data_IF_921480494892
#
_entry.id   IF_921480494892
#
_cell.length_a   1.000
_cell.length_b   1.000
_cell.length_c   1.000
_cell.angle_alpha   90.00
_cell.angle_beta   90.00
_cell.angle_gamma   90.00
#
_symmetry.space_group_name_H-M   'P 1'
#
loop_
_entity.id
_entity.type
_entity.pdbx_description
1 polymer ?
#
# COMPACT_ATOMS: atom_id res chain seq x y z
N UNK A 1 -24.46 14.49 9.00
CA UNK A 1 -23.29 13.91 9.41
C UNK A 1 -22.17 13.98 9.56
N UNK A 2 -21.48 14.67 10.70
CA UNK A 2 -19.86 15.00 10.60
C UNK A 2 -19.56 13.65 10.63
N UNK A 3 -18.77 13.50 9.37
CA UNK A 3 -17.76 12.51 9.13
C UNK A 3 -16.78 12.30 10.76
N UNK A 4 -16.89 10.56 11.18
CA UNK A 4 -15.81 10.51 12.03
C UNK A 4 -14.14 10.39 11.65
N UNK A 5 -13.61 11.24 12.57
CA UNK A 5 -12.46 11.18 12.96
C UNK A 5 -11.63 9.86 12.18
N UNK A 6 -10.83 10.02 11.47
CA UNK A 6 -9.91 8.94 10.94
C UNK A 6 -8.19 8.98 11.99
N UNK A 7 -7.97 8.07 12.12
CA UNK A 7 -7.25 7.97 13.68
C UNK A 7 -6.43 7.02 13.00
N UNK A 8 -5.24 6.83 13.69
CA UNK A 8 -3.81 5.86 13.46
C UNK A 8 -3.09 5.65 14.37
N UNK A 9 -2.34 4.64 14.42
CA UNK A 9 -1.06 4.63 15.51
C UNK A 9 0.13 4.56 14.77
N UNK A 10 0.79 5.61 15.30
CA UNK A 10 2.40 5.90 14.84
C UNK A 10 3.20 4.41 15.81
N UNK A 11 3.84 3.78 15.17
CA UNK A 11 4.47 2.27 15.15
C UNK A 11 5.46 2.85 16.34
N UNK A 12 6.56 3.82 15.88
CA UNK A 12 7.44 4.16 16.59
C UNK A 12 7.03 4.90 18.50
N UNK A 13 6.33 5.36 18.19
CA UNK A 13 5.80 6.05 19.17
C UNK A 13 4.66 5.44 20.01
N UNK A 14 4.06 4.68 19.64
CA UNK A 14 2.34 4.04 20.30
C UNK A 14 1.45 4.84 20.31
N UNK A 15 2.03 6.24 20.07
CA UNK A 15 0.52 7.26 20.16
C UNK A 15 -0.30 6.97 19.12
N UNK A 16 -1.27 7.50 18.96
CA UNK A 16 -2.96 7.92 18.58
C UNK A 16 -2.71 9.20 17.47
N UNK A 17 -2.62 9.03 16.71
CA UNK A 17 -2.71 10.37 15.57
C UNK A 17 -3.78 10.58 14.64
N UNK A 18 -4.56 11.77 14.79
CA UNK A 18 -5.35 12.05 13.34
C UNK A 18 -4.65 12.20 12.02
N UNK A 19 -5.32 11.97 11.31
CA UNK A 19 -5.12 11.75 9.64
C UNK A 19 -6.04 13.23 9.54
N UNK A 20 -5.13 13.78 8.64
CA UNK A 20 -5.56 15.02 7.98
C UNK A 20 -5.86 14.29 6.26
N UNK A 21 -6.66 14.24 6.06
CA UNK A 21 -6.75 13.10 4.62
C UNK A 21 -6.99 14.57 3.28
N UNK A 22 -5.82 14.68 2.63
CA UNK A 22 -6.02 15.98 1.64
C UNK A 22 -7.17 15.60 0.52
N UNK A 23 -7.80 17.23 0.43
CA UNK A 23 -9.30 16.92 -0.40
C UNK A 23 -10.68 16.09 0.62
N UNK A 24 -10.38 15.80 1.34
CA UNK A 24 -11.33 14.95 2.18
C UNK A 24 -12.77 15.32 1.75
N UNK A 25 -13.07 16.73 1.89
CA UNK A 25 -13.89 17.35 1.57
C UNK A 25 -14.80 17.26 -0.09
N UNK A 26 -13.91 17.47 -1.03
CA UNK A 26 -14.48 16.72 -2.58
C UNK A 26 -14.45 15.39 -2.28
N UNK A 27 -13.69 14.85 -2.00
CA UNK A 27 -13.37 13.27 -2.41
C UNK A 27 -14.93 12.58 -1.62
N UNK A 28 -15.42 13.35 -0.19
CA UNK A 28 -16.21 12.50 0.21
C UNK A 28 -17.98 13.20 -0.24
N UNK A 29 -17.66 14.52 -0.42
CA UNK A 29 -18.90 15.01 -1.05
C UNK A 29 -19.10 14.09 -2.86
N UNK A 30 -17.97 14.07 -3.35
CA UNK A 30 -18.30 12.86 -4.76
C UNK A 30 -18.44 11.44 -4.26
N UNK A 31 -18.49 10.66 -3.37
CA UNK A 31 -18.37 9.32 -2.94
C UNK A 31 -19.55 9.47 -1.67
N UNK A 32 -19.94 10.10 -0.77
CA UNK A 32 -20.32 9.89 0.67
C UNK A 32 -21.70 10.40 0.06
N UNK A 33 -22.00 11.69 -0.60
CA UNK A 33 -23.08 12.82 -0.15
C UNK A 33 -24.39 12.09 -1.28
N UNK A 34 -23.97 11.37 -2.74
CA UNK A 34 -24.95 11.12 -3.05
C UNK A 34 -25.10 9.87 -3.98
N UNK A 35 -25.39 8.85 -3.15
CA UNK A 35 -25.88 7.57 -3.36
C UNK A 35 -26.88 7.34 -4.64
N UNK A 36 -27.85 8.52 -5.44
CA UNK A 36 -28.51 8.66 -6.34
C UNK A 36 -27.27 9.65 -7.50
N UNK A 37 -26.13 9.22 -7.58
CA UNK A 37 -25.16 9.98 -8.82
C UNK A 37 -25.77 9.31 -10.04
N UNK A 38 -25.93 9.65 -11.07
CA UNK A 38 -25.96 9.16 -12.49
C UNK A 38 -25.05 8.47 -13.07
N UNK A 39 -25.02 7.40 -13.59
CA UNK A 39 -23.62 6.15 -14.02
C UNK A 39 -22.76 6.74 -14.29
N UNK A 40 -22.86 7.95 -15.12
CA UNK A 40 -21.98 9.01 -16.25
C UNK A 40 -20.96 9.68 -15.60
N UNK A 41 -21.53 10.09 -14.37
CA UNK A 41 -21.18 11.11 -13.29
C UNK A 41 -19.81 9.94 -12.63
N UNK A 42 -20.01 8.69 -12.18
CA UNK A 42 -19.47 7.98 -11.44
C UNK A 42 -18.29 7.04 -12.29
N UNK A 43 -18.67 6.54 -13.31
CA UNK A 43 -17.78 6.61 -15.17
C UNK A 43 -17.04 7.81 -15.14
N UNK A 44 -16.90 8.65 -15.39
CA UNK A 44 -15.90 9.84 -15.53
C UNK A 44 -15.03 10.46 -14.54
N UNK A 45 -15.10 10.08 -12.90
CA UNK A 45 -14.64 10.30 -11.83
C UNK A 45 -13.82 9.01 -11.92
N UNK A 46 -13.88 7.98 -12.16
CA UNK A 46 -12.99 6.63 -12.73
C UNK A 46 -12.17 6.55 -13.74
N UNK A 47 -12.03 7.50 -14.50
CA UNK A 47 -11.67 7.36 -15.83
C UNK A 47 -10.10 8.13 -15.51
N UNK A 48 -9.32 7.30 -16.67
CA UNK A 48 -7.61 7.70 -16.45
C UNK A 48 -7.90 8.97 -17.08
N UNK A 49 -8.89 9.64 -17.73
CA UNK A 49 -8.52 11.25 -18.65
C UNK A 49 -9.06 12.49 -17.23
N UNK A 50 -10.02 11.59 -16.75
CA UNK A 50 -10.24 12.60 -15.55
C UNK A 50 -9.23 12.53 -14.43
N UNK A 51 -8.72 11.36 -13.88
CA UNK A 51 -7.79 11.20 -13.25
C UNK A 51 -6.24 11.85 -13.62
N UNK A 52 -6.00 11.63 -14.71
CA UNK A 52 -4.86 12.41 -15.54
C UNK A 52 -4.98 14.17 -15.80
N UNK A 53 -6.07 14.92 -15.27
CA UNK A 53 -6.23 16.21 -15.53
C UNK A 53 -5.98 16.39 -14.22
N UNK A 54 -6.73 15.72 -13.42
CA UNK A 54 -6.45 16.18 -11.83
C UNK A 54 -5.07 16.44 -11.43
N UNK A 55 -4.47 15.16 -11.66
CA UNK A 55 -3.40 15.24 -11.49
C UNK A 55 -2.10 16.36 -12.25
N UNK A 56 -2.09 16.78 -13.31
CA UNK A 56 -1.63 18.09 -14.23
C UNK A 56 -1.86 18.88 -12.91
N UNK A 57 -3.36 18.87 -13.27
CA UNK A 57 -3.57 20.44 -12.28
C UNK A 57 -3.55 20.53 -11.00
N UNK A 58 -3.08 19.38 -9.80
CA UNK A 58 -2.55 19.32 -9.01
C UNK A 58 -1.22 19.54 -9.14
N UNK A 59 -0.28 18.86 -9.56
CA UNK A 59 1.15 18.31 -9.85
C UNK A 59 2.06 19.05 -10.60
N UNK A 60 1.79 19.99 -11.72
CA UNK A 60 2.06 19.68 -12.99
C UNK A 60 1.93 21.44 -13.63
N UNK A 61 0.59 21.91 -12.89
CA UNK A 61 0.38 23.21 -13.45
C UNK A 61 1.50 24.30 -13.01
N UNK A 62 2.15 25.12 -13.70
CA UNK A 62 2.94 26.21 -13.38
C UNK A 62 2.79 27.20 -11.69
N UNK A 63 1.36 27.56 -12.37
CA UNK A 63 0.77 28.44 -11.29
C UNK A 63 0.56 27.70 -9.75
N UNK A 64 0.08 26.54 -10.18
CA UNK A 64 -0.78 25.59 -8.52
C UNK A 64 0.64 26.01 -7.46
N UNK A 65 1.54 25.99 -7.66
CA UNK A 65 2.51 26.12 -6.81
C UNK A 65 2.68 27.51 -5.97
N UNK A 66 1.84 28.55 -6.75
CA UNK A 66 1.30 29.59 -6.00
C UNK A 66 0.44 29.85 -5.35
N UNK A 67 -0.68 29.05 -6.33
CA UNK A 67 -2.16 28.97 -5.79
C UNK A 67 -2.20 28.19 -4.70
N UNK A 68 -1.65 26.78 -4.45
CA UNK A 68 -1.74 26.14 -3.79
C UNK A 68 -0.38 25.60 -2.86
N UNK A 69 0.52 26.55 -2.87
CA UNK A 69 2.26 26.66 -2.20
C UNK A 69 2.83 25.50 -1.97
N UNK A 70 3.85 25.20 -2.74
CA UNK A 70 4.86 23.75 -2.53
C UNK A 70 4.91 23.92 -0.87
N UNK A 71 5.14 25.03 -0.19
CA UNK A 71 5.89 25.68 0.86
C UNK A 71 4.88 24.99 1.50
N UNK A 72 3.75 25.66 1.35
CA UNK A 72 2.12 24.90 2.34
C UNK A 72 1.98 23.86 2.20
N UNK A 73 2.46 22.87 1.32
CA UNK A 73 2.09 21.41 1.14
C UNK A 73 3.11 21.16 1.74
N UNK A 74 4.51 20.76 1.60
CA UNK A 74 5.77 20.59 2.45
C UNK A 74 5.06 20.57 3.26
N UNK A 75 5.11 22.08 4.34
CA UNK A 75 4.92 22.11 5.85
C UNK A 75 3.49 21.33 6.04
N UNK A 76 2.14 21.28 5.41
CA UNK A 76 1.48 20.41 5.90
C UNK A 76 1.72 18.90 6.11
N UNK A 77 2.27 18.64 4.96
CA UNK A 77 3.24 17.25 4.79
C UNK A 77 4.24 16.89 5.70
N UNK A 78 4.18 17.73 6.27
CA UNK A 78 5.93 17.32 7.80
C UNK A 78 6.49 16.36 6.96
N UNK A 79 6.85 16.94 5.45
CA UNK A 79 7.84 16.14 4.96
C UNK A 79 9.46 16.69 5.71
N UNK A 80 10.00 14.86 5.85
CA UNK A 80 11.25 15.35 6.35
C UNK A 80 12.54 15.62 5.37
N UNK A 81 12.71 16.80 4.53
CA UNK A 81 13.84 17.10 3.82
C UNK A 81 15.30 16.66 3.57
N UNK A 82 15.78 16.14 5.32
CA UNK A 82 17.03 15.76 5.35
C UNK A 82 16.91 14.62 5.14
N UNK A 83 16.06 13.43 4.93
CA UNK A 83 15.92 11.93 4.44
C UNK A 83 16.44 12.01 3.11
N UNK A 84 16.09 13.25 2.33
CA UNK A 84 16.05 13.10 0.71
C UNK A 84 16.90 12.94 0.19
N UNK A 85 17.36 12.46 -0.97
CA UNK A 85 18.42 12.32 -1.73
C UNK A 85 19.31 13.44 -2.32
N UNK A 86 18.09 13.70 -3.11
CA UNK A 86 17.84 15.37 -3.66
C UNK A 86 18.18 16.98 -2.75
N UNK A 87 18.90 17.59 -3.21
CA UNK A 87 18.97 18.95 -2.47
C UNK A 87 17.48 19.38 -2.58
N UNK A 88 17.33 20.28 -1.15
CA UNK A 88 15.89 20.54 -1.17
C UNK A 88 15.45 21.85 -2.58
N UNK A 89 16.49 22.17 -2.77
CA UNK A 89 16.57 23.69 -4.18
C UNK A 89 15.63 22.52 -5.45
N UNK A 90 15.91 21.45 -5.87
CA UNK A 90 15.67 20.44 -6.59
C UNK A 90 14.09 19.94 -6.94
N UNK A 91 13.52 19.52 -5.32
CA UNK A 91 12.60 19.37 -4.89
C UNK A 91 11.24 21.17 -4.89
N UNK A 92 11.00 21.52 -6.58
CA UNK A 92 10.30 22.44 -6.91
C UNK A 92 9.37 22.90 -7.08
N UNK A 93 8.68 21.32 -7.61
CA UNK A 93 7.30 21.06 -8.53
C UNK A 93 6.63 20.34 -7.24
N UNK A 94 5.46 19.78 -6.93
CA UNK A 94 4.46 19.44 -6.12
C UNK A 94 5.00 17.77 -6.46
N UNK A 95 5.15 17.64 -7.85
CA UNK A 95 5.15 16.36 -8.76
C UNK A 95 6.92 15.87 -8.11
N UNK A 96 7.58 16.28 -8.10
CA UNK A 96 8.98 15.94 -7.63
C UNK A 96 9.08 15.60 -6.26
N UNK A 97 8.46 16.72 -5.17
CA UNK A 97 8.32 16.33 -3.96
C UNK A 97 7.71 14.75 -3.84
N UNK A 98 6.73 14.49 -4.34
CA UNK A 98 5.65 12.86 -4.21
C UNK A 98 6.91 12.06 -4.88
N UNK A 99 7.68 12.24 -5.96
CA UNK A 99 8.30 11.12 -6.40
C UNK A 99 10.14 11.23 -5.72
N UNK A 100 10.47 12.07 -4.86
CA UNK A 100 11.85 11.97 -4.11
C UNK A 100 11.87 11.18 -3.60
N UNK A 101 13.08 10.86 -4.03
CA UNK A 101 13.87 9.61 -3.40
C UNK A 101 14.45 10.06 -1.74
N UNK A 102 14.99 8.92 -1.60
CA UNK A 102 15.51 9.01 0.10
C UNK A 102 16.41 8.39 0.21
N UNK A 103 17.30 8.69 1.30
CA UNK A 103 18.74 7.87 1.70
C UNK A 103 18.09 6.85 2.75
N UNK A 104 17.48 5.53 1.88
CA UNK A 104 16.63 4.70 2.81
C UNK A 104 17.61 3.60 3.33
N UNK A 105 19.14 3.70 2.84
CA UNK A 105 19.98 2.63 3.48
C UNK A 105 20.33 3.68 4.50
N UNK A 106 19.79 4.66 5.04
CA UNK A 106 20.23 5.35 6.17
C UNK A 106 19.01 5.29 7.01
N UNK A 107 17.73 6.46 6.71
CA UNK A 107 16.60 6.55 7.34
C UNK A 107 15.71 5.53 7.69
N UNK A 108 15.57 4.14 6.60
CA UNK A 108 14.77 3.01 6.89
C UNK A 108 15.24 1.95 6.94
N UNK A 109 16.31 1.55 8.16
CA UNK A 109 17.17 0.22 8.60
C UNK A 109 16.18 -0.71 8.37
N UNK A 110 17.12 -2.08 7.94
CA UNK A 110 16.44 -3.31 7.86
C UNK A 110 16.98 -4.10 8.63
N UNK A 111 16.49 -5.25 9.51
CA UNK A 111 16.96 -6.54 9.94
C UNK A 111 17.50 -7.14 9.11
N UNK A 112 18.75 -8.26 9.99
CA UNK A 112 19.47 -8.80 8.73
C UNK A 112 18.99 -10.06 8.62
N UNK A 113 18.02 -10.42 9.54
CA UNK A 113 17.29 -12.05 9.39
C UNK A 113 16.79 -11.85 7.93
N UNK A 114 16.86 -13.09 7.67
CA UNK A 114 16.67 -13.43 6.08
C UNK A 114 14.94 -13.78 6.20
N UNK A 115 15.10 -14.33 6.97
CA UNK A 115 12.95 -14.78 6.63
C UNK A 115 12.11 -14.10 7.53
N UNK A 116 12.64 -12.64 7.11
CA UNK A 116 11.41 -11.50 7.68
C UNK A 116 11.00 -10.96 6.29
N UNK A 117 9.73 -10.83 6.68
CA UNK A 117 8.54 -9.94 5.57
C UNK A 117 9.16 -8.39 6.02
N UNK A 118 9.42 -7.51 5.51
CA UNK A 118 9.47 -6.17 5.54
C UNK A 118 8.46 -4.91 4.86
N UNK A 119 7.75 -4.18 5.22
CA UNK A 119 7.36 -3.55 4.54
C UNK A 119 7.22 -2.76 3.64
N UNK A 120 6.63 -3.13 2.56
CA UNK A 120 7.27 -2.27 1.12
C UNK A 120 7.08 -1.40 0.87
N UNK A 121 6.31 -0.47 1.53
CA UNK A 121 5.69 1.11 1.28
C UNK A 121 6.14 2.03 2.92
N UNK A 122 6.74 3.49 3.41
CA UNK A 122 5.93 4.04 3.53
C UNK A 122 4.33 3.93 4.09
N UNK A 123 4.03 3.63 4.64
CA UNK A 123 2.07 3.37 4.77
C UNK A 123 1.41 3.16 6.14
N UNK A 124 -0.03 3.45 6.18
CA UNK A 124 -0.69 3.15 6.94
C UNK A 124 -0.85 1.53 6.63
N UNK A 125 -0.48 0.63 7.87
CA UNK A 125 -0.84 -0.45 7.62
C UNK A 125 -2.00 -1.25 8.52
N UNK A 126 -2.81 -1.86 7.44
CA UNK A 126 -3.89 -2.70 8.02
C UNK A 126 -3.47 -4.30 7.57
N UNK A 127 -3.63 -5.27 8.77
CA UNK A 127 -3.39 -6.79 8.49
C UNK A 127 -5.13 -7.09 8.27
N UNK A 128 -4.66 -8.75 7.33
CA UNK A 128 -6.25 -9.67 7.57
C UNK A 128 -6.03 -11.11 7.03
N UNK A 129 -7.06 -11.45 6.90
CA UNK A 129 -6.93 -13.08 6.14
C UNK A 129 -8.27 -13.12 5.09
N UNK A 130 -7.88 -14.07 4.47
CA UNK A 130 -9.13 -14.54 3.94
C UNK A 130 -9.70 -16.33 4.42
N UNK A 131 -8.78 -16.54 5.57
CA UNK A 131 -9.59 -17.48 5.84
C UNK A 131 -10.36 -17.53 7.11
N UNK A 132 -11.73 -17.78 6.81
CA UNK A 132 -13.42 -17.73 7.72
C UNK A 132 -12.69 -17.98 9.23
N UNK A 133 -11.83 -19.06 9.62
CA UNK A 133 -11.74 -19.30 10.66
C UNK A 133 -10.52 -18.36 11.83
N UNK A 134 -10.07 -17.56 10.76
CA UNK A 134 -8.63 -16.45 11.30
C UNK A 134 -9.88 -15.28 12.06
N UNK A 135 -8.84 -14.98 13.36
CA UNK A 135 -9.00 -13.81 14.16
C UNK A 135 -9.15 -12.55 12.86
N UNK A 136 -8.45 -12.33 12.07
CA UNK A 136 -8.29 -11.33 11.26
C UNK A 136 -8.56 -11.47 9.79
N UNK A 137 -9.84 -12.38 10.03
CA UNK A 137 -10.80 -12.62 8.88
C UNK A 137 -11.72 -11.14 8.56
N UNK A 138 -11.46 -10.72 7.76
CA UNK A 138 -12.35 -9.70 6.81
C UNK A 138 -12.89 -9.72 5.79
N UNK A 139 -14.69 -9.75 6.04
CA UNK A 139 -15.30 -10.22 4.70
C UNK A 139 -15.00 -9.02 3.62
N UNK A 140 -14.73 -9.64 2.36
CA UNK A 140 -14.29 -9.01 1.15
C UNK A 140 -14.90 -7.94 0.75
N UNK A 141 -14.34 -6.75 1.89
CA UNK A 141 -14.97 -5.14 1.83
C UNK A 141 -14.00 -4.64 1.13
N UNK A 142 -12.60 -4.36 0.75
CA UNK A 142 -11.59 -4.24 0.40
C UNK A 142 -11.33 -4.39 -1.04
N UNK A 143 -11.73 -5.88 -1.42
CA UNK A 143 -11.61 -6.79 -2.57
C UNK A 143 -12.23 -7.67 -2.82
N UNK A 144 -12.63 -7.76 -4.33
CA UNK A 144 -12.93 -9.37 -4.58
C UNK A 144 -11.77 -9.96 -4.93
N UNK A 145 -11.46 -11.02 -4.11
CA UNK A 145 -10.26 -12.08 -4.33
C UNK A 145 -10.51 -12.56 -5.92
N UNK A 146 -11.25 -12.99 -6.89
CA UNK A 146 -11.58 -13.18 -8.01
C UNK A 146 -10.39 -11.94 -8.75
N UNK A 147 -11.22 -11.17 -8.68
CA UNK A 147 -11.08 -9.57 -9.45
C UNK A 147 -9.60 -9.41 -8.99
N UNK A 148 -9.26 -9.58 -7.60
CA UNK A 148 -7.75 -8.56 -7.44
C UNK A 148 -6.75 -9.26 -7.95
N UNK A 149 -6.85 -10.81 -8.03
CA UNK A 149 -5.64 -11.30 -9.09
C UNK A 149 -5.81 -11.36 -10.64
N UNK A 150 -7.34 -11.86 -10.61
CA UNK A 150 -7.12 -12.23 -12.06
C UNK A 150 -8.10 -13.27 -12.13
N UNK A 151 -9.29 -13.31 -12.70
CA UNK A 151 -10.37 -14.59 -12.98
C UNK A 151 -10.16 -15.63 -13.67
N UNK A 152 -9.02 -15.44 -14.53
CA UNK A 152 -7.73 -16.35 -14.99
C UNK A 152 -6.41 -16.84 -14.59
N UNK A 153 -6.67 -16.12 -13.50
CA UNK A 153 -4.95 -16.19 -12.74
C UNK A 153 -5.48 -17.95 -12.18
N UNK A 154 -6.05 -19.18 -12.17
CA UNK A 154 -6.19 -20.02 -11.36
C UNK A 154 -5.12 -20.37 -10.00
N UNK A 155 -3.57 -20.40 -10.88
CA UNK A 155 -2.43 -20.82 -10.10
C UNK A 155 -2.84 -20.20 -8.35
N UNK A 156 -2.83 -19.00 -8.93
CA UNK A 156 -2.65 -18.10 -8.22
C UNK A 156 -4.14 -17.83 -6.85
N UNK A 157 -4.76 -18.02 -6.98
CA UNK A 157 -5.81 -18.02 -6.73
C UNK A 157 -6.16 -19.21 -6.36
N UNK A 158 -5.65 -20.57 -6.26
CA UNK A 158 -5.70 -21.45 -5.41
C UNK A 158 -4.31 -21.48 -4.10
N UNK A 159 -3.15 -20.83 -4.90
CA UNK A 159 -2.61 -20.39 -4.00
C UNK A 159 -2.49 -19.92 -2.98
N UNK A 160 -3.52 -19.09 -2.71
CA UNK A 160 -3.75 -17.80 -1.86
C UNK A 160 -4.74 -18.01 -1.01
N UNK A 161 -5.65 -18.84 -1.73
CA UNK A 161 -7.16 -18.87 -1.41
C UNK A 161 -7.70 -18.70 -0.07
N UNK A 162 -6.39 -19.37 1.15
CA UNK A 162 -6.70 -19.01 2.55
C UNK A 162 -5.88 -18.65 3.01
N UNK A 163 -5.13 -17.81 2.28
CA UNK A 163 -3.98 -16.80 3.02
C UNK A 163 -4.81 -15.82 3.81
N UNK A 164 -3.02 -14.98 3.87
CA UNK A 164 -3.13 -13.69 4.55
C UNK A 164 -2.66 -13.02 3.76
N UNK A 165 -3.11 -11.44 4.04
CA UNK A 165 -3.00 -10.30 3.39
C UNK A 165 -2.77 -9.01 4.23
N UNK A 166 -1.53 -8.03 3.63
CA UNK A 166 -1.46 -6.69 4.28
C UNK A 166 -1.77 -5.91 3.45
N UNK A 167 -2.69 -4.52 3.81
CA UNK A 167 -3.13 -3.50 3.10
C UNK A 167 -1.90 -2.68 3.24
N UNK A 168 -0.99 -1.71 2.94
CA UNK A 168 -0.15 -0.48 2.63
C UNK A 168 -0.90 0.42 2.12
N UNK A 169 -1.57 0.84 2.55
CA UNK A 169 -2.40 2.79 2.17
C UNK A 169 -1.11 3.74 2.02
N UNK A 170 -0.83 4.58 1.07
CA UNK A 170 0.25 5.49 1.06
C UNK A 170 -0.50 6.90 1.07
N UNK A 171 -0.30 7.53 2.18
CA UNK A 171 -1.05 9.03 2.18
C UNK A 171 -0.13 9.99 1.57
N UNK A 172 -0.61 11.06 0.64
CA UNK A 172 0.17 12.32 -0.07
C UNK A 172 2.22 12.33 0.43
N UNK A 173 1.62 12.58 2.32
CA UNK A 173 3.23 13.20 2.73
C UNK A 173 4.16 12.14 2.48
N UNK A 174 3.60 10.72 2.33
CA UNK A 174 4.75 9.45 2.44
C UNK A 174 5.75 9.54 1.43
N UNK A 175 6.94 8.65 1.44
CA UNK A 175 7.58 8.05 -0.06
C UNK A 175 6.59 7.11 -0.78
N UNK A 176 7.28 7.60 -1.83
CA UNK A 176 6.26 6.65 -2.89
C UNK A 176 6.87 5.55 -3.83
N UNK A 177 7.76 5.41 -3.58
CA UNK A 177 8.49 3.88 -3.86
C UNK A 177 8.20 2.81 -2.79
N UNK A 178 7.77 2.01 -3.55
CA UNK A 178 7.48 0.46 -3.24
C UNK A 178 9.09 0.01 -3.07
N UNK A 179 9.34 -0.98 -2.13
CA UNK A 179 10.28 -2.14 -2.16
C UNK A 179 10.12 -3.56 -1.43
N UNK A 180 10.56 -4.70 -2.54
CA UNK A 180 10.57 -5.86 -2.09
C UNK A 180 10.33 -6.27 -0.59
N UNK A 181 9.02 -6.84 -0.19
CA UNK A 181 9.00 -6.84 0.99
C UNK A 181 9.51 -8.78 1.24
N UNK A 182 10.04 -8.99 0.50
CA UNK A 182 10.77 -10.54 0.50
C UNK A 182 11.81 -10.42 -0.15
N UNK A 183 12.82 -11.61 -0.50
CA UNK A 183 13.61 -12.27 -1.40
C UNK A 183 13.12 -13.45 -2.19
N UNK A 184 13.54 -13.42 -3.36
CA UNK A 184 13.09 -14.67 -4.11
C UNK A 184 12.98 -14.47 -5.74
N UNK A 185 12.73 -15.73 -6.21
CA UNK A 185 12.18 -15.12 -7.72
C UNK A 185 10.94 -15.11 -8.31
N UNK A 186 11.11 -14.06 -9.45
CA UNK A 186 9.77 -13.87 -9.81
C UNK A 186 9.03 -14.77 -10.62
N UNK A 187 8.11 -15.19 -9.80
CA UNK A 187 7.18 -16.48 -10.43
C UNK A 187 6.08 -15.57 -11.70
N UNK A 188 5.78 -14.90 -11.81
CA UNK A 188 4.65 -13.98 -12.48
C UNK A 188 4.57 -12.45 -12.38
N UNK A 189 4.53 -11.70 -13.64
CA UNK A 189 4.52 -10.08 -13.60
C UNK A 189 3.66 -9.73 -14.22
N UNK A 190 2.25 -9.21 -14.14
CA UNK A 190 1.38 -8.61 -14.94
C UNK A 190 0.27 -7.43 -14.82
N UNK A 191 -0.22 -6.82 -15.45
CA UNK A 191 -0.92 -6.07 -15.39
C UNK A 191 -2.30 -6.21 -15.64
N UNK A 192 -3.13 -5.74 -14.61
CA UNK A 192 -4.87 -6.19 -14.72
C UNK A 192 -5.22 -4.57 -14.88
N UNK A 193 -5.98 -4.16 -16.13
CA UNK A 193 -6.82 -2.90 -16.25
C UNK A 193 -7.92 -2.80 -15.19
N UNK A 194 -8.17 -1.30 -14.96
CA UNK A 194 -9.17 -1.51 -14.26
C UNK A 194 -9.60 0.51 -13.88
N UNK A 195 -10.33 0.36 -12.97
CA UNK A 195 -10.50 2.33 -12.75
C UNK A 195 -9.45 2.93 -11.88
N UNK A 196 -9.73 4.67 -11.60
CA UNK A 196 -9.00 5.64 -10.83
C UNK A 196 -9.52 5.46 -9.46
N UNK A 197 -10.38 4.75 -8.83
CA UNK A 197 -11.19 5.15 -7.47
C UNK A 197 -10.30 5.44 -6.21
N UNK A 198 -10.46 6.57 -5.20
CA UNK A 198 -9.90 6.68 -4.37
C UNK A 198 -9.68 5.65 -3.00
N UNK A 199 -8.15 5.61 -3.00
CA UNK A 199 -8.22 4.74 -1.86
C UNK A 199 -8.32 5.61 -0.34
N UNK A 200 -9.24 6.39 -0.31
CA UNK A 200 -9.09 7.49 1.28
C UNK A 200 -10.02 6.43 1.72
N UNK A 201 -9.92 6.72 3.04
CA UNK A 201 -11.06 5.49 4.13
C UNK A 201 -12.55 5.64 3.72
N UNK A 202 -13.36 6.96 3.33
CA UNK A 202 -14.50 7.41 3.31
C UNK A 202 -14.63 6.90 2.10
N UNK A 203 -14.21 7.16 0.99
CA UNK A 203 -14.61 6.52 -0.63
C UNK A 203 -14.42 4.41 -0.10
N UNK A 204 -13.14 4.25 0.40
CA UNK A 204 -13.34 2.70 0.57
C UNK A 204 -14.46 2.09 1.19
N UNK A 205 -14.80 3.10 2.28
CA UNK A 205 -16.04 2.34 3.02
C UNK A 205 -17.40 2.30 2.55
N UNK A 206 -17.65 3.40 1.48
CA UNK A 206 -18.67 3.36 0.09
C UNK A 206 -18.83 2.87 -0.50
N UNK A 207 -17.61 2.51 -1.31
CA UNK A 207 -18.12 1.71 -2.49
C UNK A 207 -17.28 -0.11 -1.95
N UNK A 208 -17.50 -0.56 -2.56
CA UNK A 208 -17.19 -2.35 -2.64
C UNK A 208 -16.60 -2.89 -3.67
N UNK A 209 -15.63 -3.31 -2.83
CA UNK A 209 -14.49 -3.92 -3.37
C UNK A 209 -13.49 -2.91 -4.24
N UNK A 210 -12.79 -1.45 -3.76
CA UNK A 210 -12.34 -0.60 -4.24
C UNK A 210 -11.14 -1.07 -5.16
N UNK A 211 -10.50 -1.47 -4.08
CA UNK A 211 -9.01 -2.34 -4.75
C UNK A 211 -8.86 -3.06 -5.65
N UNK A 212 -9.42 -4.24 -6.32
CA UNK A 212 -9.80 -5.39 -7.01
C UNK A 212 -10.31 -4.50 -8.31
N UNK A 213 -10.86 -3.13 -8.08
CA UNK A 213 -11.52 -2.42 -9.86
C UNK A 213 -10.66 -1.69 -10.37
N UNK A 214 -9.71 -1.05 -9.03
CA UNK A 214 -8.50 -0.07 -9.81
C UNK A 214 -7.62 -0.90 -10.69
N UNK A 215 -6.72 0.10 -11.90
CA UNK A 215 -5.49 -0.66 -12.28
C UNK A 215 -4.72 -1.13 -11.38
N UNK A 216 -3.56 -2.28 -11.71
CA UNK A 216 -2.97 -2.87 -10.84
C UNK A 216 -1.87 -3.39 -11.52
N UNK A 217 -0.63 -3.69 -10.97
CA UNK A 217 0.38 -4.75 -11.05
C UNK A 217 0.82 -5.66 -9.92
N UNK A 218 0.93 -6.83 -10.33
CA UNK A 218 0.99 -7.98 -9.56
C UNK A 218 1.66 -8.86 -9.93
N UNK A 219 3.04 -8.84 -8.79
CA UNK A 219 4.10 -9.65 -8.80
C UNK A 219 4.32 -10.53 -8.04
N UNK A 220 4.05 -11.75 -8.46
CA UNK A 220 4.21 -13.03 -7.73
C UNK A 220 5.79 -13.23 -7.22
N UNK A 221 6.05 -13.44 -6.52
CA UNK A 221 7.66 -14.10 -5.87
C UNK A 221 7.69 -15.33 -4.67
N UNK A 222 8.58 -16.38 -5.77
CA UNK A 222 8.56 -17.28 -4.79
C UNK A 222 10.13 -17.71 -3.83
N UNK A 223 9.30 -17.43 -2.75
CA UNK A 223 10.97 -17.16 -1.61
C UNK A 223 10.85 -18.74 -1.11
N UNK A 224 10.29 -19.93 -1.40
CA UNK A 224 11.12 -21.24 -1.21
C UNK A 224 12.35 -21.84 -1.98
N UNK A 225 13.38 -20.67 -2.17
CA UNK A 225 14.51 -21.14 -2.79
C UNK A 225 16.14 -20.10 -2.53
N UNK A 226 16.80 -21.14 -2.89
CA UNK A 226 17.79 -20.13 -2.02
C UNK A 226 18.20 -19.26 -2.54
N UNK A 227 18.37 -18.40 -0.89
CA UNK A 227 18.85 -17.36 -0.41
C UNK A 227 17.40 -16.36 -0.58
N UNK A 228 16.48 -17.38 -0.72
CA UNK A 228 14.97 -16.57 -0.82
C UNK A 228 14.32 -16.34 0.95
N UNK A 229 13.46 -15.72 0.96
CA UNK A 229 12.75 -15.39 2.58
C UNK A 229 11.96 -16.42 3.13
N UNK A 230 12.32 -17.88 2.39
CA UNK A 230 11.01 -19.09 2.84
C UNK A 230 9.89 -18.80 3.54
N UNK A 231 9.03 -18.29 2.97
CA UNK A 231 7.77 -17.74 3.52
C UNK A 231 6.82 -17.98 2.19
N UNK A 232 6.83 -18.80 1.33
CA UNK A 232 6.46 -19.50 0.78
C UNK A 232 6.25 -18.38 -0.66
N UNK A 233 5.18 -18.83 -1.52
CA UNK A 233 4.16 -17.57 -2.64
C UNK A 233 4.25 -16.51 -2.01
N UNK A 234 4.52 -15.15 -2.08
CA UNK A 234 4.30 -13.80 -2.42
C UNK A 234 3.39 -13.33 -3.44
N UNK A 235 2.86 -12.77 -3.09
CA UNK A 235 1.86 -11.25 -4.19
C UNK A 235 2.35 -10.38 -4.09
N UNK A 236 2.68 -9.29 -4.32
CA UNK A 236 2.87 -7.87 -4.07
C UNK A 236 1.93 -7.56 -5.56
N UNK A 237 1.03 -6.23 -4.61
CA UNK A 237 -0.49 -5.30 -5.69
C UNK A 237 -0.36 -4.54 -5.56
N UNK A 238 0.51 -3.78 -6.48
CA UNK A 238 0.41 -2.16 -6.50
C UNK A 238 -0.78 -1.89 -7.09
N UNK A 239 -1.37 -0.76 -6.34
CA UNK A 239 -2.57 -0.31 -6.81
C UNK A 239 -2.93 0.99 -6.93
N UNK A 240 -3.12 1.45 -8.25
CA UNK A 240 -3.24 2.93 -8.59
C UNK A 240 -4.91 3.45 -8.19
N UNK A 241 -4.27 4.53 -7.85
CA UNK A 241 -6.01 5.24 -7.18
C UNK A 241 -5.88 7.00 -8.17
N UNK A 242 -7.03 7.20 -7.26
CA UNK A 242 -7.86 8.80 -8.59
C UNK A 242 -6.24 9.68 -8.14
N UNK A 243 -5.94 10.43 -9.38
CA UNK A 243 -4.72 11.41 -9.46
C UNK A 243 -3.55 10.61 -9.38
N UNK A 244 -3.55 9.19 -9.45
CA UNK A 244 -2.34 8.50 -10.06
C UNK A 244 -2.41 7.99 -11.36
N UNK A 245 -1.54 8.26 -12.11
CA UNK A 245 -1.33 7.49 -13.53
C UNK A 245 -0.72 6.37 -13.77
N UNK A 246 0.02 5.67 -13.16
CA UNK A 246 1.24 5.00 -13.77
C UNK A 246 1.92 4.69 -12.23
N UNK A 247 2.34 3.46 -12.66
CA UNK A 247 3.22 2.81 -11.69
C UNK A 247 4.72 2.22 -12.49
N UNK A 248 5.88 2.81 -12.05
CA UNK A 248 6.74 2.68 -12.99
C UNK A 248 7.46 1.74 -11.98
N UNK A 249 8.22 0.23 -12.80
CA UNK A 249 8.90 -0.24 -12.21
C UNK A 249 10.63 -0.09 -12.85
N UNK A 250 10.95 -0.23 -11.38
CA UNK A 250 12.49 0.75 -11.52
C UNK A 250 13.51 -0.19 -10.09
N UNK A 251 13.23 -1.61 -10.17
CA UNK A 251 13.83 -2.25 -9.68
C UNK A 251 15.82 -2.31 -9.10
N UNK A 252 16.09 -2.08 -8.00
CA UNK A 252 17.50 -1.80 -8.50
C UNK A 252 18.37 -2.38 -6.53
N UNK A 253 19.07 -3.08 -7.24
CA UNK A 253 20.20 -3.68 -5.60
C UNK A 253 21.15 -2.68 -5.21
N UNK A 254 21.35 -1.45 -5.95
CA UNK A 254 22.35 -0.47 -6.29
C UNK A 254 21.79 1.07 -5.75
N UNK A 255 21.01 1.24 -4.44
CA UNK A 255 20.12 2.76 -4.20
C UNK A 255 19.08 2.59 -5.08
N UNK A 256 19.19 3.74 -6.15
CA UNK A 256 18.30 3.97 -6.89
C UNK A 256 19.22 3.80 -8.43
N UNK A 257 20.18 2.93 -8.53
CA UNK A 257 21.22 3.17 -9.38
C UNK A 257 20.98 2.09 -10.82
N UNK A 258 21.16 1.80 -12.23
CA UNK A 258 21.09 0.74 -12.72
C UNK A 258 19.53 0.44 -12.70
N UNK A 259 18.17 1.00 -12.79
CA UNK A 259 16.99 0.57 -12.66
C UNK A 259 16.71 -0.64 -13.81
N UNK A 260 16.04 -1.43 -13.21
CA UNK A 260 15.57 -2.49 -14.50
C UNK A 260 14.14 -3.22 -14.21
N UNK A 261 13.11 -2.99 -15.44
CA UNK A 261 12.01 -3.36 -15.14
C UNK A 261 11.91 -4.97 -14.63
N UNK A 262 10.68 -5.30 -13.66
CA UNK A 262 10.82 -6.56 -13.24
C UNK A 262 10.27 -7.53 -14.18
N UNK A 263 10.77 -8.85 -14.39
CA UNK A 263 10.79 -10.09 -15.53
C UNK A 263 10.81 -11.40 -14.59
N UNK A 264 10.09 -12.25 -14.96
CA UNK A 264 10.01 -13.69 -14.99
C UNK A 264 10.95 -14.20 -15.11
N UNK A 265 11.65 -15.25 -13.49
CA UNK A 265 12.86 -15.85 -13.22
C UNK A 265 13.91 -14.77 -12.79
N UNK A 266 13.29 -13.40 -12.50
CA UNK A 266 14.27 -12.53 -11.73
C UNK A 266 14.14 -12.97 -10.43
N UNK A 267 15.46 -13.17 -9.76
CA UNK A 267 15.37 -12.75 -8.57
C UNK A 267 15.85 -11.82 -7.85
N UNK A 268 15.12 -11.47 -6.83
CA UNK A 268 14.79 -9.85 -6.23
C UNK A 268 15.40 -9.97 -5.01
N UNK A 269 15.92 -8.86 -4.62
CA UNK A 269 16.33 -8.86 -2.91
C UNK A 269 15.59 -8.50 -2.01
N UNK A 270 15.24 -8.58 -0.71
CA UNK A 270 14.37 -7.98 0.00
C UNK A 270 14.78 -6.39 0.25
N UNK A 271 13.80 -5.59 0.47
CA UNK A 271 14.09 -4.18 0.84
C UNK A 271 14.76 -3.59 0.22
N UNK A 272 14.78 -3.47 -1.79
CA UNK A 272 15.57 -2.79 -2.89
C UNK A 272 14.15 -2.14 -3.23
N UNK A 273 14.61 -0.86 -3.95
CA UNK A 273 13.27 -0.32 -4.66
C UNK A 273 13.10 -0.94 -5.30
N UNK A 274 11.50 -1.35 -5.83
CA UNK A 274 10.86 -2.20 -7.20
C UNK A 274 10.54 -1.02 -8.02
N UNK A 275 8.99 0.25 -7.41
CA UNK A 275 8.72 0.61 -8.40
C UNK A 275 8.19 1.75 -7.47
N UNK A 276 8.02 3.09 -8.79
CA UNK A 276 7.29 4.08 -8.22
C UNK A 276 6.06 4.32 -8.26
N UNK A 277 5.48 5.02 -7.35
CA UNK A 277 3.90 5.44 -8.11
C UNK A 277 3.78 7.01 -8.23
N UNK A 278 3.46 7.28 -9.14
CA UNK A 278 3.31 8.47 -9.83
C UNK A 278 2.52 9.06 -9.03
N UNK A 279 2.37 10.76 -8.65
CA UNK A 279 1.18 11.18 -7.84
C UNK A 279 0.12 11.02 -7.49
N UNK A 280 -0.05 11.06 -6.65
CA UNK A 280 -1.75 10.30 -6.13
C UNK A 280 -1.93 9.99 -4.92
N UNK A 281 -2.86 9.05 -5.06
CA UNK A 281 -3.30 8.18 -3.87
C UNK A 281 -3.21 6.60 -3.92
N UNK A 282 -2.66 5.94 -3.48
CA UNK A 282 -1.58 4.48 -3.83
C UNK A 282 -1.99 3.55 -3.04
N UNK A 283 -2.18 2.07 -3.14
CA UNK A 283 -2.01 1.11 -2.42
C UNK A 283 -1.18 0.08 -2.37
N UNK A 284 0.05 -0.51 -2.07
CA UNK A 284 0.15 -1.89 -2.20
C UNK A 284 -0.21 -3.07 -1.00
N UNK A 285 -0.94 -3.70 -1.96
CA UNK A 285 -1.04 -5.07 -0.96
C UNK A 285 -0.52 -6.00 -1.17
N UNK A 286 -0.30 -7.43 0.10
CA UNK A 286 0.45 -8.38 -0.38
C UNK A 286 -0.30 -9.53 0.46
N UNK A 287 -0.36 -10.30 -0.64
CA UNK A 287 -1.20 -11.64 -0.75
C UNK A 287 0.04 -12.74 0.03
N UNK A 288 -0.38 -13.83 1.31
CA UNK A 288 1.04 -14.90 1.22
C UNK A 288 -0.26 -15.95 1.19
N UNK A 289 0.67 -17.25 1.13
CA UNK A 289 -0.13 -18.44 1.68
C UNK A 289 -0.27 -18.63 2.80
N UNK A 290 -1.32 -19.36 2.65
CA UNK A 290 -1.83 -19.87 4.91
C UNK A 290 -0.72 -20.42 5.44
N UNK A 291 -0.26 -20.06 6.88
CA UNK A 291 0.15 -20.31 7.48
C UNK A 291 1.76 -19.82 7.36
N UNK A 292 2.20 -19.27 6.41
CA UNK A 292 3.57 -19.04 5.98
C UNK A 292 4.01 -17.98 6.86
N UNK A 293 3.46 -17.35 7.22
CA UNK A 293 3.63 -15.79 7.58
C UNK A 293 2.86 -15.48 9.36
N UNK A 294 3.88 -15.42 10.56
CA UNK A 294 3.48 -15.03 11.61
C UNK A 294 3.40 -13.40 11.39
N UNK A 295 2.36 -12.27 11.59
CA UNK A 295 2.54 -11.12 12.09
C UNK A 295 3.14 -10.46 12.67
N UNK A 296 3.69 -9.48 12.99
CA UNK A 296 4.69 -8.90 13.91
C UNK A 296 3.55 -8.66 15.16
N UNK A 297 3.43 -8.84 16.52
CA UNK A 297 3.00 -8.95 17.39
C UNK A 297 2.17 -7.42 17.81
N UNK A 298 3.15 -6.59 17.68
CA UNK A 298 2.64 -4.71 17.94
C UNK A 298 1.51 -4.80 16.85
N UNK A 299 1.46 -5.00 15.89
CA UNK A 299 0.85 -4.82 14.74
C UNK A 299 -0.62 -5.43 15.19
N UNK A 300 -0.65 -6.59 14.96
CA UNK A 300 -1.86 -7.52 15.57
C UNK A 300 -2.45 -6.92 16.50
N UNK A 301 -1.90 -6.59 18.01
CA UNK A 301 -2.37 -5.77 19.12
C UNK A 301 -3.08 -4.34 18.62
N UNK A 302 -2.59 -3.70 17.87
CA UNK A 302 -2.66 -2.40 17.69
C UNK A 302 -3.84 -2.38 16.09
N UNK A 303 -4.10 -3.48 15.49
CA UNK A 303 -5.55 -3.59 14.98
C UNK A 303 -6.79 -3.82 15.43
N UNK A 304 -6.38 -3.92 16.77
CA UNK A 304 -7.68 -4.52 17.51
C UNK A 304 -7.91 -2.93 18.96
N UNK A 305 -6.90 -2.30 18.69
CA UNK A 305 -7.38 -1.39 19.51
C UNK A 305 -8.72 -0.48 19.43
N UNK A 306 -9.76 -0.28 21.06
CA UNK A 306 -11.09 0.31 21.01
C UNK A 306 -10.99 1.66 21.54
N UNK A 307 -9.99 1.95 21.88
CA UNK A 307 -9.82 3.73 22.15
C UNK A 307 -9.51 4.43 21.18
N UNK A 308 -9.51 3.92 19.56
CA UNK A 308 -8.81 4.56 18.58
C UNK A 308 -9.54 4.46 17.75
N UNK A 309 -10.10 6.03 17.08
CA UNK A 309 -11.44 6.09 16.17
C UNK A 309 -10.79 5.90 14.84
N UNK A 310 -11.55 4.97 14.09
CA UNK A 310 -10.96 4.79 12.70
C UNK A 310 -12.42 4.40 11.66
N UNK A 311 -12.99 5.09 10.62
CA UNK A 311 -13.58 4.64 10.06
C UNK A 311 -13.83 3.65 9.05
N UNK A 312 -12.81 2.55 9.30
CA UNK A 312 -13.06 1.29 8.99
C UNK A 312 -13.56 0.52 10.31
N UNK A 313 -12.88 1.08 11.14
CA UNK A 313 -13.79 0.34 12.55
C UNK A 313 -15.16 0.37 12.35
N UNK A 314 -16.14 1.94 12.22
CA UNK A 314 -17.29 2.51 12.03
C UNK A 314 -18.09 1.76 11.07
N UNK A 315 -17.20 1.53 10.05
CA UNK A 315 -18.10 1.14 8.59
C UNK A 315 -18.20 -0.65 8.85
N UNK A 316 -17.01 -1.08 9.51
CA UNK A 316 -17.59 -2.83 9.54
C UNK A 316 -17.87 -3.52 10.93
N UNK A 317 -18.28 -2.09 12.09
CA UNK A 317 -18.75 -3.12 13.14
C UNK A 317 -17.37 -3.43 14.20
N UNK A 318 -16.41 -2.89 13.72
CA UNK A 318 -15.68 -4.10 14.66
C UNK A 318 -13.61 -2.90 14.80
N UNK A 319 -13.43 -3.12 15.88
CA UNK A 319 -11.90 -2.46 15.62
C UNK A 319 -11.08 -2.92 14.48
N UNK A 320 -10.38 -1.93 14.09
CA UNK A 320 -9.82 -1.93 12.37
C UNK A 320 -9.30 -0.87 12.59
N UNK A 321 -8.01 -0.34 13.21
CA UNK A 321 -6.89 0.44 12.75
C UNK A 321 -5.65 0.22 11.98
N UNK A 322 -5.46 1.08 11.42
CA UNK A 322 -4.28 1.52 10.44
C UNK A 322 -2.79 1.56 12.19
N UNK A 323 -1.96 1.36 11.48
CA UNK A 323 -0.91 1.01 11.94
C UNK A 323 0.30 2.12 11.25
N UNK A 324 0.84 3.27 10.92
CA UNK A 324 2.37 3.78 10.65
C UNK A 324 3.24 3.33 10.54
N UNK A 325 3.68 2.51 9.45
CA UNK A 325 4.51 1.91 9.03
C UNK A 325 5.61 2.54 8.45
N UNK A 326 7.28 1.86 8.53
CA UNK A 326 8.01 2.59 7.16
C UNK A 326 8.35 1.27 6.81
N UNK A 327 8.62 2.28 5.14
CA UNK A 327 9.42 0.77 4.38
C UNK A 327 10.12 0.21 4.99
N UNK A 328 10.81 -1.25 4.69
CA UNK A 328 12.02 -1.86 5.26
C UNK A 328 11.32 -2.23 6.90
N UNK A 329 10.70 -2.02 7.45
CA UNK A 329 10.74 -2.46 8.98
C UNK A 329 10.10 -3.56 8.81
N UNK A 330 10.11 -4.78 9.72
CA UNK A 330 9.62 -5.84 9.91
C UNK A 330 8.29 -5.83 10.14
N UNK A 331 7.44 -6.25 9.15
CA UNK A 331 6.20 -6.50 9.89
C UNK A 331 5.49 -8.02 10.04
N UNK A 332 6.17 -9.18 9.49
CA UNK A 332 6.26 -10.32 9.69
C UNK A 332 7.63 -11.26 9.90
N UNK A 333 7.58 -12.35 10.37
CA UNK A 333 8.58 -13.42 9.64
C UNK A 333 7.98 -14.61 9.37
N UNK A 334 8.78 -15.81 8.78
CA UNK A 334 8.46 -17.01 8.46
C UNK A 334 7.97 -17.78 9.89
N UNK A 335 6.80 -18.54 9.49
CA UNK A 335 5.84 -19.25 10.73
C UNK A 335 7.13 -20.59 11.41
N UNK A 336 7.02 -20.23 12.03
CA UNK A 336 7.79 -21.66 12.43
C UNK A 336 7.09 -22.89 12.46
N UNK A 337 7.81 -23.87 11.81
CA UNK A 337 6.72 -25.32 11.60
C UNK A 337 7.33 -25.57 12.82
N UNK A 338 6.28 -25.90 14.03
CA UNK A 338 6.85 -26.48 15.53
C UNK A 338 6.92 -28.13 14.89
N UNK A 339 8.39 -28.83 14.96
CA UNK A 339 8.20 -30.05 14.79
C UNK A 339 7.36 -30.40 15.94
N UNK A 340 6.13 -31.13 15.67
CA UNK A 340 6.00 -32.26 17.16
C UNK A 340 6.81 -32.94 17.60
N UNK A 341 7.11 -33.16 18.81
CA UNK A 341 7.55 -33.20 19.50
C UNK A 341 6.68 -34.51 19.69
N UNK A 342 6.42 -35.59 19.12
CA UNK A 342 5.97 -37.09 19.82
C UNK A 342 5.83 -37.09 20.90
N UNK A 343 5.48 -36.92 22.29
CA UNK A 343 5.53 -37.49 23.78
C UNK A 343 5.55 -39.34 23.14
N UNK A 344 6.37 -39.88 23.34
CA UNK A 344 6.36 -41.09 23.51
C UNK A 344 5.86 -41.64 24.64
#
# INVERSE_FOLDING_TARGET
MTLAQHQYIERKSGEVRAERPFGDWIVNYLYCQKREQPPLVYQLLGSQWFSSLLGWVNYDFPFGSSLTGIQRFLKNCAINLSECFEPPEKLDTARKVFERRIRYWQCRPMSSDPFEVVCPADSRLLLGSLARTSALFLKGKFFAYEELLGPDKFLWLDAFRHGDFVICRLTAEKYHYNHTPVAGFIRDFYENDGHYHSCNPGPVMAMATPYSKNKRVVTVIDTDVPNGSGVGLVAMIEIVALMVGDIVQCYSTKEYDDPAPILPEMFVERGCPKSLFRPGSSTTLLLFQKDRVQFSPDLIRNLYRTDVESRYSEGLGRPLIETDVQVRSTIGARKSTKEGYGDD
#
